data_IF_876486922548
#
_entry.id   IF_876486922548
#
_cell.length_a   1.000
_cell.length_b   1.000
_cell.length_c   1.000
_cell.angle_alpha   90.00
_cell.angle_beta   90.00
_cell.angle_gamma   90.00
#
_symmetry.space_group_name_H-M   'P 1'
#
loop_
_entity.id
_entity.type
_entity.pdbx_description
1 polymer ?
#
# COMPACT_ATOMS: atom_id res chain seq x y z
N UNK A 1 6.58 -7.90 -10.68
CA UNK A 1 5.91 -6.79 -12.03
C UNK A 1 4.18 -7.74 -12.80
N UNK A 2 4.75 -8.88 -12.93
CA UNK A 2 3.33 -9.31 -13.10
C UNK A 2 2.43 -9.69 -12.05
N UNK A 3 2.89 -9.98 -11.29
CA UNK A 3 1.36 -9.78 -9.84
C UNK A 3 1.27 -8.30 -9.66
N UNK A 4 2.07 -7.49 -9.64
CA UNK A 4 1.90 -5.85 -9.47
C UNK A 4 1.07 -5.52 -10.47
N UNK A 5 1.33 -5.71 -11.62
CA UNK A 5 -0.11 -5.23 -12.90
C UNK A 5 -1.19 -6.12 -12.65
N UNK A 6 -0.96 -7.20 -12.20
CA UNK A 6 -2.09 -7.94 -11.62
C UNK A 6 -3.23 -8.00 -10.98
N UNK A 7 -2.58 -7.02 -9.96
CA UNK A 7 -3.51 -6.62 -8.90
C UNK A 7 -3.99 -5.16 -9.42
N UNK A 8 -3.18 -4.32 -9.67
CA UNK A 8 -3.32 -2.98 -10.49
C UNK A 8 -5.17 -3.35 -11.55
N UNK A 9 -4.91 -4.46 -11.85
CA UNK A 9 -5.84 -4.23 -13.13
C UNK A 9 -7.06 -4.74 -12.60
N UNK A 10 -7.23 -5.95 -11.13
CA UNK A 10 -8.06 -5.80 -10.72
C UNK A 10 -8.79 -4.93 -9.91
N UNK A 11 -7.98 -3.75 -9.51
CA UNK A 11 -8.79 -3.11 -8.88
C UNK A 11 -8.96 -2.00 -9.87
N UNK A 12 -8.00 -1.43 -10.75
CA UNK A 12 -8.51 -0.59 -12.11
C UNK A 12 -8.46 -1.33 -13.40
N UNK A 13 -9.27 -1.68 -13.97
CA UNK A 13 -9.38 -2.60 -15.21
C UNK A 13 -8.88 -1.74 -16.22
N UNK A 14 -8.65 -0.66 -16.46
CA UNK A 14 -8.14 0.35 -17.42
C UNK A 14 -7.88 1.80 -16.22
N UNK A 15 -6.31 1.92 -15.92
CA UNK A 15 -5.35 2.20 -15.49
C UNK A 15 -4.67 3.25 -16.39
N UNK A 16 -3.97 4.62 -16.18
CA UNK A 16 -3.62 5.23 -16.52
C UNK A 16 -2.40 4.96 -17.08
N UNK A 17 -1.89 5.36 -17.74
CA UNK A 17 -0.26 5.10 -18.25
C UNK A 17 0.73 5.15 -16.78
N UNK A 18 0.91 6.65 -16.32
CA UNK A 18 1.03 6.71 -14.47
C UNK A 18 0.69 5.72 -13.25
N UNK A 19 -0.16 5.52 -13.39
CA UNK A 19 -0.30 4.09 -12.42
C UNK A 19 0.34 3.26 -13.15
N UNK A 20 0.17 2.45 -14.15
CA UNK A 20 1.05 1.73 -14.53
C UNK A 20 2.75 1.91 -14.33
N UNK A 21 3.35 3.14 -14.51
CA UNK A 21 4.57 3.13 -14.16
C UNK A 21 4.92 3.02 -12.32
N UNK A 22 3.86 4.00 -11.97
CA UNK A 22 4.17 3.66 -10.46
C UNK A 22 3.80 2.38 -9.50
N UNK A 23 2.97 1.56 -10.18
CA UNK A 23 2.54 -0.20 -9.63
C UNK A 23 3.99 -0.60 -9.35
N UNK A 24 5.35 -0.51 -10.21
CA UNK A 24 6.52 -1.02 -10.54
C UNK A 24 7.92 -0.25 -9.76
N UNK A 25 7.38 1.00 -8.88
CA UNK A 25 8.17 1.58 -7.34
C UNK A 25 9.04 0.44 -6.93
N UNK A 26 8.27 -0.47 -6.67
CA UNK A 26 8.80 -1.56 -5.68
C UNK A 26 8.98 -2.79 -6.25
N UNK A 27 9.58 -2.77 -7.74
CA UNK A 27 10.24 -3.83 -8.12
C UNK A 27 11.54 -3.70 -8.99
N UNK A 28 12.33 -4.58 -9.04
CA UNK A 28 13.71 -4.39 -9.27
C UNK A 28 14.13 -5.13 -10.72
N UNK A 29 14.49 -4.72 -12.11
CA UNK A 29 14.77 -5.90 -12.87
C UNK A 29 15.78 -4.91 -13.44
N UNK A 30 17.21 -5.99 -13.48
CA UNK A 30 18.53 -5.55 -13.45
C UNK A 30 18.63 -5.72 -15.14
N UNK A 31 18.11 -6.82 -15.96
CA UNK A 31 18.20 -6.99 -17.60
C UNK A 31 17.69 -6.26 -18.42
N UNK A 32 15.88 -5.83 -18.12
CA UNK A 32 15.54 -5.29 -19.28
C UNK A 32 15.79 -3.39 -20.03
N UNK A 33 15.71 -3.30 -18.88
CA UNK A 33 16.11 -1.68 -18.69
C UNK A 33 15.07 -1.12 -18.57
N UNK A 34 13.97 -1.88 -17.98
CA UNK A 34 12.60 -1.66 -18.01
C UNK A 34 11.49 -1.41 -19.11
N UNK A 35 12.15 -0.34 -19.97
CA UNK A 35 11.42 -0.15 -21.14
C UNK A 35 10.89 -1.22 -21.93
N UNK A 36 10.75 -2.36 -22.37
CA UNK A 36 9.52 -3.54 -23.26
C UNK A 36 8.67 -3.66 -22.24
N UNK A 37 9.07 -3.54 -20.45
CA UNK A 37 7.88 -4.00 -19.29
C UNK A 37 7.17 -2.75 -19.62
N UNK A 38 7.29 -1.65 -19.39
CA UNK A 38 6.59 -0.94 -20.08
C UNK A 38 5.64 -0.51 -21.05
N UNK A 39 6.52 -0.62 -21.91
CA UNK A 39 5.76 -0.53 -23.19
C UNK A 39 4.61 -1.57 -23.55
N UNK A 40 4.74 -2.93 -22.99
CA UNK A 40 3.82 -3.95 -22.51
C UNK A 40 2.64 -3.67 -22.30
N UNK A 41 3.33 -3.27 -20.89
CA UNK A 41 1.92 -3.03 -19.68
C UNK A 41 0.67 -1.66 -19.98
N UNK A 42 1.57 -0.63 -20.59
CA UNK A 42 0.61 0.53 -21.16
C UNK A 42 -0.14 0.23 -22.14
N UNK A 43 -0.08 -0.71 -22.61
CA UNK A 43 -1.03 -1.28 -23.60
C UNK A 43 -2.44 -1.46 -22.95
N UNK A 44 -2.55 -1.70 -21.77
CA UNK A 44 -3.35 -1.79 -20.74
C UNK A 44 -4.13 -0.42 -20.51
N UNK A 45 -3.63 0.64 -20.84
CA UNK A 45 -4.11 2.00 -20.23
C UNK A 45 -4.31 2.52 -21.88
N UNK A 46 -4.36 2.09 -22.91
CA UNK A 46 -4.93 2.96 -24.29
C UNK A 46 -6.00 1.86 -24.52
N UNK A 47 -6.82 2.96 -25.46
CA UNK A 47 -8.07 2.13 -26.20
C UNK A 47 -7.77 1.31 -26.95
N UNK A 48 -8.40 0.44 -27.41
CA UNK A 48 -8.45 -0.92 -28.59
C UNK A 48 -7.45 -0.52 -28.94
N UNK A 49 -6.09 -1.50 -29.50
CA UNK A 49 -5.12 -1.30 -30.84
C UNK A 49 -6.09 -0.95 -32.04
N UNK A 50 -5.74 -0.23 -33.05
CA UNK A 50 -6.34 -0.38 -34.56
C UNK A 50 -5.98 -0.92 -35.32
N UNK A 51 -6.40 -2.65 -34.85
CA UNK A 51 -6.06 -3.98 -35.70
C UNK A 51 -6.49 -3.90 -37.16
N UNK A 52 -6.21 -2.62 -37.84
CA UNK A 52 -6.15 -2.24 -39.33
C UNK A 52 -4.96 -2.43 -40.16
N UNK A 53 -4.11 -2.68 -39.29
CA UNK A 53 -2.23 -2.50 -39.83
C UNK A 53 -2.38 -1.14 -40.41
N UNK A 54 -1.38 -1.20 -41.48
CA UNK A 54 -1.43 -0.44 -42.72
C UNK A 54 -2.64 0.54 -43.13
N UNK A 55 -4.01 0.08 -43.15
CA UNK A 55 -4.67 1.05 -43.30
C UNK A 55 -6.04 1.58 -41.86
N UNK A 56 -4.85 1.74 -40.53
CA UNK A 56 -5.07 2.09 -39.49
C UNK A 56 -5.32 3.78 -40.60
N UNK A 57 -6.19 4.76 -39.74
CA UNK A 57 -6.32 5.88 -39.83
C UNK A 57 -5.00 6.57 -39.01
N UNK A 58 -4.78 6.38 -37.95
CA UNK A 58 -3.51 6.93 -37.09
C UNK A 58 -2.12 6.66 -37.63
N UNK A 59 -1.88 5.50 -38.90
CA UNK A 59 -0.26 5.26 -39.26
C UNK A 59 -0.58 6.74 -40.57
N UNK A 60 -0.96 7.51 -40.96
CA UNK A 60 -1.16 8.29 -41.97
C UNK A 60 0.00 9.54 -41.62
N UNK A 61 0.41 9.59 -40.37
CA UNK A 61 1.38 10.99 -39.76
C UNK A 61 2.43 10.41 -39.43
N UNK A 62 2.82 9.38 -39.57
CA UNK A 62 4.69 8.69 -38.89
C UNK A 62 5.27 8.60 -39.94
N UNK A 63 6.26 9.65 -40.50
CA UNK A 63 7.18 9.04 -40.94
C UNK A 63 8.24 7.97 -41.28
N UNK A 64 8.48 7.14 -41.75
CA UNK A 64 8.69 5.44 -41.98
C UNK A 64 10.42 5.62 -41.52
N UNK A 65 10.27 5.78 -40.02
CA UNK A 65 11.37 5.33 -39.70
C UNK A 65 11.00 3.75 -38.61
N UNK A 66 11.89 2.94 -39.40
CA UNK A 66 11.71 1.80 -39.44
C UNK A 66 11.43 0.99 -37.58
N UNK A 67 11.06 1.26 -36.93
CA UNK A 67 10.61 0.88 -35.20
C UNK A 67 9.93 -0.56 -36.00
N UNK A 68 11.70 -1.15 -35.27
CA UNK A 68 11.25 -3.05 -35.31
C UNK A 68 9.84 -2.98 -34.02
N UNK A 69 8.66 -2.98 -34.50
CA UNK A 69 7.82 -3.80 -33.73
C UNK A 69 7.96 -5.09 -33.18
N UNK A 70 8.78 -5.32 -31.75
CA UNK A 70 8.99 -6.51 -31.42
C UNK A 70 7.61 -7.34 -30.95
N UNK A 71 6.61 -6.56 -31.07
CA UNK A 71 5.22 -7.40 -31.21
C UNK A 71 4.20 -6.41 -31.37
N UNK A 72 3.26 -7.41 -32.35
CA UNK A 72 1.91 -6.26 -32.82
C UNK A 72 0.73 -6.37 -31.72
N UNK A 73 0.58 -5.36 -30.96
CA UNK A 73 -0.47 -5.34 -29.97
C UNK A 73 -2.13 -5.88 -30.39
N UNK A 74 -2.17 -5.96 -31.53
CA UNK A 74 -3.33 -6.31 -31.77
C UNK A 74 -3.33 -8.16 -31.93
N UNK A 75 -2.03 -8.26 -31.75
CA UNK A 75 -2.22 -10.07 -31.62
C UNK A 75 -2.42 -10.31 -29.99
N UNK A 76 -2.74 -9.66 -29.29
CA UNK A 76 -3.14 -9.84 -27.73
C UNK A 76 -4.21 -9.90 -27.50
N UNK A 77 -4.13 -10.99 -26.33
CA UNK A 77 -5.73 -11.59 -26.04
C UNK A 77 -6.32 -10.63 -24.82
N UNK A 78 -7.70 -10.05 -25.56
CA UNK A 78 -8.18 -8.81 -24.73
C UNK A 78 -8.65 -9.43 -23.46
N UNK A 79 -8.18 -8.80 -21.97
CA UNK A 79 -8.28 -9.59 -20.52
C UNK A 79 -10.07 -9.51 -20.18
N UNK A 80 -10.16 -10.33 -20.04
CA UNK A 80 -11.20 -10.94 -19.69
C UNK A 80 -11.36 -10.81 -18.11
N UNK A 81 -12.10 -9.76 -17.45
CA UNK A 81 -12.26 -9.35 -15.65
C UNK A 81 -13.33 -10.98 -15.34
N UNK A 82 -14.10 -11.29 -16.15
CA UNK A 82 -14.69 -12.39 -15.45
C UNK A 82 -14.24 -13.76 -15.23
N UNK A 83 -12.98 -14.10 -15.86
CA UNK A 83 -12.04 -15.02 -15.63
C UNK A 83 -11.24 -14.74 -14.67
N UNK A 84 -11.30 -14.09 -13.90
CA UNK A 84 -10.41 -13.95 -12.42
C UNK A 84 -10.85 -14.99 -11.61
N UNK A 85 -9.73 -15.28 -10.53
CA UNK A 85 -10.54 -16.27 -9.38
C UNK A 85 -11.52 -15.76 -8.39
N UNK A 86 -12.43 -16.08 -8.38
CA UNK A 86 -13.26 -15.94 -7.41
C UNK A 86 -12.81 -15.94 -5.97
N UNK A 87 -13.37 -14.50 -5.52
CA UNK A 87 -12.90 -14.41 -3.96
C UNK A 87 -13.18 -15.37 -3.31
N UNK A 88 -13.06 -17.00 -2.15
CA UNK A 88 -13.15 -17.93 -1.94
C UNK A 88 -14.50 -17.76 -0.99
N UNK A 89 -15.50 -18.27 -1.30
CA UNK A 89 -16.75 -18.00 -0.60
C UNK A 89 -17.03 -18.27 1.05
N UNK A 90 -16.12 -19.31 1.39
CA UNK A 90 -15.54 -19.66 2.89
C UNK A 90 -14.94 -18.37 3.91
N UNK A 91 -14.63 -17.36 3.13
CA UNK A 91 -13.58 -16.70 3.84
C UNK A 91 -14.98 -14.96 3.82
N UNK A 92 -16.00 -15.54 2.75
CA UNK A 92 -17.17 -14.25 2.79
C UNK A 92 -18.80 -14.50 3.64
N UNK A 93 -18.35 -15.68 4.25
CA UNK A 93 -19.50 -16.47 4.94
C UNK A 93 -18.69 -16.23 6.39
N UNK A 94 -18.13 -16.50 6.60
CA UNK A 94 -17.37 -17.21 7.93
C UNK A 94 -17.04 -15.46 8.64
N UNK A 95 -17.63 -15.02 9.73
CA UNK A 95 -16.75 -13.89 10.30
C UNK A 95 -15.98 -14.61 11.37
N UNK A 96 -15.58 -15.45 11.57
CA UNK A 96 -14.80 -16.32 12.52
C UNK A 96 -13.26 -16.00 12.50
N UNK A 97 -12.72 -15.67 11.07
CA UNK A 97 -11.47 -15.70 10.64
C UNK A 97 -11.08 -14.21 11.49
N UNK A 98 -11.95 -13.04 11.18
CA UNK A 98 -10.99 -11.95 11.89
C UNK A 98 -11.95 -11.56 13.15
N UNK A 99 -12.98 -11.81 14.05
CA UNK A 99 -13.39 -11.61 15.39
C UNK A 99 -12.73 -12.05 16.37
N UNK A 100 -11.60 -13.36 16.28
CA UNK A 100 -11.02 -14.52 17.36
C UNK A 100 -10.15 -13.62 17.99
N UNK A 101 -9.61 -13.60 19.02
CA UNK A 101 -8.34 -13.45 19.60
C UNK A 101 -7.85 -14.66 18.99
N UNK A 102 -6.54 -14.75 18.65
CA UNK A 102 -5.75 -15.87 18.40
C UNK A 102 -4.59 -15.82 19.34
N UNK A 103 -4.14 -17.09 18.94
CA UNK A 103 -2.60 -17.58 19.96
C UNK A 103 -2.13 -18.06 19.08
N UNK A 104 -1.03 -18.11 18.60
CA UNK A 104 0.08 -19.56 18.15
C UNK A 104 1.40 -19.64 19.23
N UNK A 105 1.72 -20.57 19.13
CA UNK A 105 2.73 -20.93 20.36
C UNK A 105 3.91 -21.83 19.65
N UNK A 106 5.27 -21.35 19.20
CA UNK A 106 6.56 -22.42 19.53
C UNK A 106 7.32 -22.23 20.54
N UNK A 107 8.66 -22.69 20.31
CA UNK A 107 9.49 -23.36 21.44
C UNK A 107 9.98 -21.82 21.46
N UNK A 108 9.71 -20.51 20.24
CA UNK A 108 10.86 -19.60 20.25
C UNK A 108 9.89 -18.52 20.38
N UNK A 109 8.74 -18.37 19.90
CA UNK A 109 7.81 -16.96 19.35
C UNK A 109 6.51 -17.66 19.68
N UNK A 110 5.42 -16.42 20.60
CA UNK A 110 4.58 -16.22 21.02
C UNK A 110 4.11 -14.98 20.44
N UNK A 111 3.23 -15.67 18.92
CA UNK A 111 2.24 -14.90 18.49
C UNK A 111 0.99 -14.68 19.09
N UNK A 112 0.39 -13.42 19.50
CA UNK A 112 -1.29 -12.82 20.05
C UNK A 112 -1.40 -12.20 19.25
N UNK A 113 -2.69 -12.68 18.53
CA UNK A 113 -3.59 -11.36 18.00
C UNK A 113 -5.04 -11.19 18.79
N UNK A 114 -4.49 -9.53 19.25
CA UNK A 114 -6.15 -9.40 19.80
C UNK A 114 -6.98 -8.64 18.52
N UNK A 115 -8.43 -8.66 18.78
CA UNK A 115 -9.37 -7.96 18.67
C UNK A 115 -10.09 -6.82 19.24
N UNK A 116 -9.80 -6.72 20.33
CA UNK A 116 -10.43 -5.91 21.02
C UNK A 116 -8.93 -4.78 21.44
N UNK A 117 -9.18 -3.33 21.53
CA UNK A 117 -8.13 -2.58 22.37
C UNK A 117 -7.70 -2.82 23.66
N UNK A 118 -8.88 -2.74 24.22
CA UNK A 118 -8.94 -3.84 25.78
C UNK A 118 -7.78 -4.77 26.14
N UNK A 119 -7.81 -6.20 25.23
CA UNK A 119 -7.12 -7.24 25.24
C UNK A 119 -5.86 -6.41 24.80
N UNK A 120 -5.37 -5.27 23.74
CA UNK A 120 -4.14 -5.56 23.37
C UNK A 120 -3.20 -4.32 24.32
N UNK A 121 -4.01 -3.27 25.15
CA UNK A 121 -3.38 -2.86 26.14
C UNK A 121 -3.17 -3.61 27.16
N UNK A 122 -3.68 -4.64 27.57
CA UNK A 122 -3.67 -5.80 28.94
C UNK A 122 -2.72 -6.32 28.28
N UNK A 123 -2.35 -6.52 26.98
CA UNK A 123 -1.60 -7.78 26.43
C UNK A 123 0.20 -7.13 26.94
N UNK A 124 -0.45 -5.30 26.08
CA UNK A 124 1.20 -4.38 25.90
C UNK A 124 1.69 -4.33 27.47
N UNK A 125 0.65 -4.35 28.78
CA UNK A 125 0.68 -4.23 30.14
C UNK A 125 1.38 -5.65 30.24
N UNK A 126 1.10 -6.60 30.15
CA UNK A 126 1.86 -7.73 30.54
C UNK A 126 2.68 -8.40 29.97
N UNK A 127 3.35 -8.05 29.06
CA UNK A 127 4.10 -8.42 28.01
C UNK A 127 4.68 -6.89 27.63
N UNK A 128 5.77 -5.83 28.54
CA UNK A 128 5.81 -4.56 28.26
C UNK A 128 7.19 -4.67 26.90
N UNK A 129 7.67 -5.94 27.02
CA UNK A 129 8.90 -5.62 26.29
C UNK A 129 8.14 -6.22 24.34
N UNK A 130 6.90 -6.70 24.89
CA UNK A 130 6.50 -7.42 23.50
C UNK A 130 6.36 -6.14 22.24
N UNK A 131 6.40 -6.96 21.31
CA UNK A 131 7.02 -5.84 19.94
C UNK A 131 5.36 -6.34 19.26
N UNK A 132 4.68 -4.64 19.06
CA UNK A 132 3.43 -4.83 18.42
C UNK A 132 3.88 -4.48 16.72
N UNK A 133 3.29 -5.61 16.35
CA UNK A 133 3.40 -5.68 14.78
C UNK A 133 2.03 -5.31 14.08
N UNK A 134 2.31 -5.05 12.88
CA UNK A 134 1.13 -4.57 11.83
C UNK A 134 1.58 -4.85 10.33
N UNK A 135 2.06 -4.02 10.01
CA UNK A 135 2.70 -4.81 8.38
C UNK A 135 3.87 -5.06 8.57
N UNK A 136 4.75 -5.69 9.69
CA UNK A 136 5.87 -6.17 9.76
C UNK A 136 7.15 -5.52 8.78
N UNK A 137 7.04 -4.94 8.30
CA UNK A 137 8.11 -4.23 7.01
C UNK A 137 9.05 -3.42 8.41
N UNK A 138 9.46 -2.62 9.46
CA UNK A 138 10.33 -2.87 10.50
C UNK A 138 10.85 -3.72 11.72
N UNK A 139 9.62 -4.16 12.36
CA UNK A 139 10.42 -5.31 12.80
C UNK A 139 10.59 -6.71 12.50
N UNK A 140 10.88 -6.92 11.10
CA UNK A 140 11.08 -7.92 10.61
C UNK A 140 12.57 -7.45 10.03
N UNK A 141 12.37 -6.60 9.56
CA UNK A 141 14.30 -5.80 9.15
C UNK A 141 14.92 -6.01 10.53
N UNK A 142 14.10 -5.41 11.37
CA UNK A 142 15.21 -6.17 13.48
C UNK A 142 15.28 -7.13 13.27
N UNK A 143 14.26 -7.70 13.64
CA UNK A 143 14.41 -9.30 13.52
C UNK A 143 15.28 -10.36 12.79
N UNK A 144 15.40 -9.80 11.76
CA UNK A 144 16.58 -10.34 10.79
C UNK A 144 18.11 -9.95 10.67
N UNK A 145 18.24 -8.81 10.64
CA UNK A 145 19.63 -7.93 10.47
C UNK A 145 20.28 -7.31 11.45
N UNK A 146 19.24 -7.31 12.40
CA UNK A 146 19.88 -6.83 13.96
C UNK A 146 19.49 -7.60 15.15
N UNK A 147 19.23 -8.53 14.75
CA UNK A 147 19.12 -9.66 15.31
C UNK A 147 17.79 -9.58 17.24
N UNK A 148 16.67 -8.71 16.51
CA UNK A 148 16.24 -8.14 17.69
C UNK A 148 14.90 -9.40 18.05
N UNK A 149 15.58 -10.08 18.51
CA UNK A 149 14.51 -11.52 18.12
C UNK A 149 13.13 -10.71 20.07
N UNK A 150 11.85 -11.04 19.97
CA UNK A 150 10.88 -10.74 20.53
C UNK A 150 10.14 -12.12 20.92
N UNK A 151 10.56 -12.93 22.65
CA UNK A 151 9.62 -13.68 22.46
C UNK A 151 8.01 -13.21 22.49
N UNK A 152 7.82 -12.60 22.55
CA UNK A 152 6.18 -12.46 22.81
C UNK A 152 6.01 -11.13 21.50
N UNK A 153 5.45 -10.95 20.43
CA UNK A 153 5.02 -10.38 19.32
C UNK A 153 2.90 -10.64 19.15
N UNK A 154 2.75 -9.31 19.47
CA UNK A 154 1.46 -8.67 19.71
C UNK A 154 0.74 -8.34 17.96
N UNK A 155 0.17 -9.01 17.15
CA UNK A 155 -0.46 -8.23 15.92
C UNK A 155 -1.93 -7.32 16.16
N UNK A 156 -1.73 -6.40 16.11
CA UNK A 156 -2.85 -5.10 16.22
C UNK A 156 -3.86 -5.10 14.80
N UNK A 157 -3.26 -5.76 14.00
CA UNK A 157 -4.04 -5.50 12.76
C UNK A 157 -5.92 -6.09 12.85
N UNK A 158 -6.16 -5.77 14.15
CA UNK A 158 -7.69 -6.47 14.02
C UNK A 158 -8.44 -5.48 14.84
N UNK A 159 -7.36 -4.69 15.56
CA UNK A 159 -8.29 -3.85 16.68
C UNK A 159 -8.94 -2.38 15.81
N UNK A 160 -10.19 -2.48 16.16
CA UNK A 160 -10.70 -1.75 14.38
C UNK A 160 -10.30 0.07 14.89
N UNK A 161 -10.31 0.17 16.62
CA UNK A 161 -10.02 1.78 17.34
C UNK A 161 -8.53 2.17 16.32
N UNK A 162 -7.19 1.47 16.15
CA UNK A 162 -6.64 1.33 15.42
C UNK A 162 -6.68 1.99 13.97
N UNK A 163 -7.46 1.86 13.13
CA UNK A 163 -7.72 1.81 11.86
C UNK A 163 -8.68 3.06 11.40
N UNK A 164 -9.93 3.72 13.05
CA UNK A 164 -10.26 4.63 12.76
C UNK A 164 -9.96 6.41 11.81
N UNK A 165 -10.59 6.52 10.99
CA UNK A 165 -10.12 8.08 10.41
C UNK A 165 -11.94 8.67 11.11
N UNK A 166 -11.23 9.99 11.17
CA UNK A 166 -12.46 10.74 11.58
C UNK A 166 -11.84 12.15 10.97
N UNK A 167 -12.87 13.16 10.33
CA UNK A 167 -12.41 14.69 9.73
C UNK A 167 -13.21 15.23 10.71
N UNK A 168 -12.31 16.34 11.06
CA UNK A 168 -13.13 17.25 12.00
C UNK A 168 -12.58 19.31 11.50
N UNK A 169 -12.94 19.88 11.86
CA UNK A 169 -12.88 20.85 11.89
C UNK A 169 -11.36 21.39 11.74
N UNK A 170 -10.86 21.20 13.19
CA UNK A 170 -9.57 21.14 13.82
C UNK A 170 -8.31 20.37 13.02
N UNK A 171 -8.76 19.17 11.99
CA UNK A 171 -7.45 18.19 11.43
C UNK A 171 -7.79 17.05 11.49
N UNK A 172 -7.62 16.20 11.34
CA UNK A 172 -7.87 14.74 10.70
C UNK A 172 -7.21 13.62 12.10
N UNK A 173 -7.64 13.46 12.16
CA UNK A 173 -7.50 12.03 13.03
C UNK A 173 -7.42 10.66 12.22
N UNK A 174 -6.30 9.83 12.80
CA UNK A 174 -5.50 8.78 11.56
C UNK A 174 -5.28 7.67 12.84
N UNK A 175 -6.46 6.84 12.82
CA UNK A 175 -5.63 5.55 13.54
C UNK A 175 -4.45 4.85 13.26
N UNK A 176 -3.40 3.81 14.60
CA UNK A 176 -2.28 3.89 14.38
C UNK A 176 -2.23 3.04 13.08
N UNK A 177 -2.83 2.05 13.03
CA UNK A 177 -2.87 0.56 12.40
C UNK A 177 -3.36 1.36 10.81
N UNK A 178 -3.60 2.53 9.92
CA UNK A 178 -3.73 2.81 9.04
C UNK A 178 -2.60 2.87 8.10
N UNK A 179 -2.71 2.63 7.28
CA UNK A 179 -1.41 1.74 6.19
C UNK A 179 -0.87 2.97 4.97
N UNK A 180 0.25 3.42 4.90
CA UNK A 180 0.98 4.51 4.11
C UNK A 180 -0.18 4.74 3.03
N UNK A 181 -0.82 3.62 2.17
CA UNK A 181 -1.38 3.73 0.85
C UNK A 181 -2.72 4.17 1.40
N UNK A 182 -3.28 3.57 2.31
CA UNK A 182 -5.13 4.62 3.36
C UNK A 182 -4.63 6.12 3.20
N UNK A 183 -3.48 6.42 4.18
CA UNK A 183 -2.80 7.56 4.32
C UNK A 183 -2.89 8.31 2.66
N UNK A 184 -2.20 7.99 2.05
CA UNK A 184 -2.14 8.45 0.73
C UNK A 184 -3.80 8.88 0.23
N UNK A 185 -4.79 7.77 -0.30
CA UNK A 185 -6.17 7.89 -0.06
C UNK A 185 -6.59 9.11 0.92
N UNK A 186 -6.39 9.21 1.78
CA UNK A 186 -7.32 9.93 2.87
C UNK A 186 -6.65 11.14 2.62
N UNK A 187 -5.26 11.56 2.44
CA UNK A 187 -4.84 12.60 1.76
C UNK A 187 -5.39 13.55 0.80
N UNK A 188 -5.52 12.74 -0.35
CA UNK A 188 -5.91 12.90 -1.48
C UNK A 188 -7.70 13.44 -1.48
N UNK A 189 -8.42 12.45 -1.24
CA UNK A 189 -9.57 12.60 -0.32
C UNK A 189 -10.10 14.81 0.69
N UNK A 190 -8.99 14.26 1.14
CA UNK A 190 -9.01 15.64 1.98
C UNK A 190 -8.27 16.79 0.87
N UNK A 191 -7.85 16.98 -0.04
CA UNK A 191 -7.33 17.98 -0.92
C UNK A 191 -8.49 17.84 -2.00
N UNK A 192 -8.97 17.39 -2.68
CA UNK A 192 -10.33 17.35 -3.20
C UNK A 192 -11.49 18.49 -2.84
N UNK A 193 -11.35 18.39 -1.56
CA UNK A 193 -12.72 18.89 -0.63
C UNK A 193 -12.12 20.46 0.19
N UNK A 194 -10.95 20.87 -0.34
CA UNK A 194 -10.63 21.77 0.63
C UNK A 194 -10.21 22.96 -0.30
N UNK A 195 -10.07 23.98 -0.56
CA UNK A 195 -10.70 25.39 -0.96
C UNK A 195 -9.29 26.31 -1.16
N UNK A 196 -8.51 26.39 0.13
CA UNK A 196 -7.23 27.25 -0.64
C UNK A 196 -5.68 27.39 0.47
N UNK A 197 -5.79 27.22 1.94
CA UNK A 197 -4.32 26.47 2.37
C UNK A 197 -4.09 26.36 3.01
N UNK A 198 -5.05 25.25 3.29
CA UNK A 198 -4.62 23.54 3.88
C UNK A 198 -4.32 23.02 2.70
N UNK A 199 -4.43 22.73 1.53
CA UNK A 199 -4.43 22.49 -0.02
C UNK A 199 -2.75 22.06 0.08
N UNK A 200 -1.93 23.19 0.21
CA UNK A 200 -0.36 23.04 0.11
C UNK A 200 0.27 22.12 0.92
N UNK A 201 -0.50 22.40 2.19
CA UNK A 201 0.18 21.28 3.43
C UNK A 201 -0.45 19.76 3.05
N UNK A 202 -1.17 19.65 3.01
CA UNK A 202 -2.07 18.01 2.42
C UNK A 202 -1.09 17.71 1.16
N UNK A 203 -0.82 18.11 0.09
CA UNK A 203 -0.27 17.92 -1.24
C UNK A 203 1.27 17.85 -1.23
N UNK A 204 2.01 18.44 -0.30
CA UNK A 204 3.14 17.98 0.05
C UNK A 204 3.13 16.97 1.05
N UNK A 205 2.23 16.64 1.83
CA UNK A 205 2.56 15.56 2.60
C UNK A 205 1.91 14.42 1.72
N UNK A 206 0.93 14.17 0.84
CA UNK A 206 0.73 13.04 -0.46
C UNK A 206 1.84 12.96 -0.71
N UNK A 207 2.62 14.14 -1.20
CA UNK A 207 3.72 13.67 -2.11
C UNK A 207 4.59 13.34 -1.86
N UNK A 208 5.21 13.27 -0.10
CA UNK A 208 5.95 12.57 0.44
C UNK A 208 5.68 11.11 1.00
N UNK A 209 4.54 10.80 1.26
CA UNK A 209 3.65 9.56 1.28
C UNK A 209 4.00 9.01 0.36
N UNK A 210 3.31 9.21 -0.94
CA UNK A 210 3.68 8.37 -2.34
C UNK A 210 5.02 8.01 -3.10
N UNK A 211 6.05 9.34 -2.32
CA UNK A 211 7.35 8.61 -2.64
C UNK A 211 8.11 7.85 -1.51
N UNK A 212 7.39 7.07 -0.72
CA UNK A 212 8.13 6.09 0.50
C UNK A 212 7.68 4.91 -0.36
N UNK A 213 8.65 4.51 -0.24
CA UNK A 213 9.10 3.27 -1.10
C UNK A 213 8.03 2.47 -2.11
N UNK A 214 8.09 1.35 -2.32
CA UNK A 214 6.76 1.07 -3.54
C UNK A 214 5.34 0.27 -2.80
N UNK A 215 4.46 0.63 -3.69
CA UNK A 215 3.26 0.25 -3.37
C UNK A 215 3.30 -0.84 -2.54
N UNK A 216 4.25 -2.37 -2.62
CA UNK A 216 3.87 -3.19 -1.79
C UNK A 216 4.17 -3.18 -0.26
N UNK A 217 5.21 -2.09 -0.07
CA UNK A 217 5.55 -2.00 1.29
C UNK A 217 4.14 -0.99 1.91
N UNK A 218 4.09 0.42 1.02
CA UNK A 218 2.94 1.57 1.99
C UNK A 218 1.88 0.56 2.13
N UNK A 219 1.39 -0.43 1.50
CA UNK A 219 0.04 -1.23 1.33
C UNK A 219 0.11 -2.16 2.70
N UNK A 220 0.95 -2.10 3.39
CA UNK A 220 1.20 -2.97 4.44
C UNK A 220 1.65 -2.22 5.88
N UNK A 221 2.83 -1.16 5.44
CA UNK A 221 2.98 -0.31 6.81
C UNK A 221 2.72 0.57 6.84
N UNK A 222 2.51 0.60 8.40
CA UNK A 222 1.41 1.09 9.17
C UNK A 222 1.94 2.44 9.91
N UNK A 223 0.79 3.90 9.61
CA UNK A 223 1.59 5.06 9.99
C UNK A 223 2.07 5.46 11.35
N UNK A 224 1.68 4.41 12.18
CA UNK A 224 2.13 4.57 13.73
C UNK A 224 3.95 3.46 13.61
N UNK A 225 3.55 2.45 12.87
CA UNK A 225 4.80 1.57 12.77
C UNK A 225 5.74 2.89 12.44
N UNK A 226 5.81 3.49 10.74
CA UNK A 226 6.85 4.53 10.23
C UNK A 226 7.14 5.57 11.33
N UNK A 227 6.19 5.99 12.08
CA UNK A 227 6.67 7.03 13.39
C UNK A 227 7.22 6.36 14.54
N UNK A 228 7.42 4.98 14.76
CA UNK A 228 7.58 4.16 16.31
C UNK A 228 8.50 3.71 15.93
N UNK A 229 9.05 3.05 14.48
CA UNK A 229 10.91 3.11 14.10
C UNK A 229 11.40 3.91 14.07
N UNK A 230 11.03 5.43 13.70
CA UNK A 230 11.77 6.30 14.17
C UNK A 230 13.27 6.33 13.26
N UNK A 231 13.37 5.72 12.46
CA UNK A 231 15.03 5.95 11.39
C UNK A 231 15.14 7.04 11.39
N UNK A 232 16.75 7.67 11.22
CA UNK A 232 17.25 8.86 11.11
C UNK A 232 16.78 9.28 10.10
N UNK A 233 16.06 8.89 9.17
CA UNK A 233 16.45 9.19 7.57
C UNK A 233 14.79 9.15 7.39
N UNK A 234 13.69 9.03 8.18
CA UNK A 234 12.25 8.54 8.25
C UNK A 234 11.94 10.40 7.44
N UNK A 235 11.19 10.06 6.09
CA UNK A 235 10.45 11.44 5.12
C UNK A 235 9.19 11.46 5.87
N UNK A 236 8.75 11.42 7.16
CA UNK A 236 7.59 11.25 7.66
C UNK A 236 7.68 12.01 8.84
N UNK A 237 8.38 11.47 9.72
CA UNK A 237 8.84 12.39 10.64
C UNK A 237 9.06 13.63 10.70
N UNK A 238 9.61 14.48 10.05
CA UNK A 238 10.08 15.64 9.87
C UNK A 238 8.91 16.85 9.38
N UNK A 239 7.83 15.83 8.44
CA UNK A 239 6.74 16.53 8.23
C UNK A 239 5.58 16.42 9.38
N UNK A 240 5.14 15.72 9.86
CA UNK A 240 4.29 15.70 10.93
C UNK A 240 5.14 16.36 12.28
N UNK A 241 6.25 16.61 12.76
CA UNK A 241 6.47 17.44 13.52
C UNK A 241 6.63 18.74 12.93
N UNK A 242 6.61 19.25 11.20
CA UNK A 242 6.76 20.41 11.01
C UNK A 242 5.41 20.91 11.21
N UNK A 243 4.58 20.37 10.80
CA UNK A 243 2.63 20.23 10.46
C UNK A 243 2.28 20.55 12.23
N UNK A 244 2.72 20.08 12.96
CA UNK A 244 2.35 20.69 14.51
C UNK A 244 1.62 19.00 14.85
N UNK A 245 1.52 18.05 14.37
CA UNK A 245 1.18 17.01 14.47
C UNK A 245 0.97 16.64 15.87
N UNK A 246 -0.08 16.11 16.32
CA UNK A 246 -0.20 15.24 18.07
C UNK A 246 -0.18 14.05 17.96
N UNK A 247 0.33 13.31 18.79
CA UNK A 247 0.12 11.51 19.07
C UNK A 247 -0.80 11.01 20.41
N UNK A 248 -1.78 10.54 20.35
CA UNK A 248 -2.35 10.25 21.04
C UNK A 248 -1.76 8.99 21.72
N UNK A 249 -1.21 8.62 22.84
CA UNK A 249 -1.06 8.03 23.42
C UNK A 249 -1.64 6.87 24.70
N UNK A 250 -1.97 5.81 24.49
CA UNK A 250 -3.35 4.91 25.15
C UNK A 250 -2.52 3.99 25.85
N UNK A 251 -2.95 3.46 27.24
CA UNK A 251 -2.00 2.81 28.34
C UNK A 251 -3.44 1.94 29.03
N UNK A 252 -3.05 1.04 29.76
CA UNK A 252 -4.22 0.35 30.61
C UNK A 252 -4.12 1.21 32.04
N UNK A 253 -3.07 1.71 32.39
CA UNK A 253 -3.31 2.67 33.57
C UNK A 253 -3.51 4.05 33.18
#
# INVERSE_FOLDING_TARGET
MVMSMSTLLRNKPKPKEEEVENIFQGNLCRCTGYRPILEGFKTFSKDEPCCMGSKCCKNQTRNEEHVLDVAEPCDFVPVDTTQEPIFPPELKISNGFGTKFLTFKSERVTWLRPVFLKDLLELKSKYPNARIVIGNTAVGLDTKYRKAHAQVMIAATHVPELHEVAVSDTGIHIGGAVTLARFGEILTEAIENTTEYKYKVLVAMRGIVTGIAGHQIRNVASLAGNILWAHHHSDLVPLLMATGSTITLISKE
#
